data_IF_859044037562
#
_entry.id   IF_859044037562
#
_cell.length_a   1.000
_cell.length_b   1.000
_cell.length_c   1.000
_cell.angle_alpha   90.00
_cell.angle_beta   90.00
_cell.angle_gamma   90.00
#
_symmetry.space_group_name_H-M   'P 1'
#
loop_
_entity.id
_entity.type
_entity.pdbx_description
1 polymer ?
#
# COMPACT_ATOMS: atom_id res chain seq x y z
N UNK A 1 -12.50 -26.15 8.07
CA UNK A 1 -13.02 -26.29 7.16
C UNK A 1 -13.83 -27.12 7.07
N UNK A 2 -13.91 -28.29 7.28
CA UNK A 2 -15.14 -29.80 6.87
C UNK A 2 -15.55 -29.92 8.49
N UNK A 3 -15.39 -29.29 9.31
CA UNK A 3 -16.03 -29.28 11.03
C UNK A 3 -17.14 -28.18 10.63
N UNK A 4 -17.11 -27.12 10.26
CA UNK A 4 -18.03 -26.29 9.55
C UNK A 4 -18.93 -26.66 8.84
N UNK A 5 -19.08 -27.23 7.55
CA UNK A 5 -19.84 -27.98 7.25
C UNK A 5 -20.73 -29.48 7.75
N UNK A 6 -20.30 -29.91 8.33
CA UNK A 6 -20.84 -30.82 9.33
C UNK A 6 -21.28 -30.41 10.14
N UNK A 7 -21.10 -29.32 10.89
CA UNK A 7 -21.94 -29.14 11.97
C UNK A 7 -23.41 -28.43 11.05
N UNK A 8 -22.89 -27.80 9.71
CA UNK A 8 -24.28 -27.32 9.57
C UNK A 8 -25.34 -28.40 9.20
N UNK A 9 -24.95 -29.42 8.54
CA UNK A 9 -25.94 -30.39 7.92
C UNK A 9 -26.51 -31.09 9.04
N UNK A 10 -25.76 -31.31 10.64
CA UNK A 10 -26.34 -31.59 11.62
C UNK A 10 -27.14 -30.73 11.97
N UNK A 11 -27.17 -29.46 11.87
CA UNK A 11 -28.25 -28.53 12.18
C UNK A 11 -29.78 -28.63 11.12
N UNK A 12 -29.10 -28.87 10.39
CA UNK A 12 -30.47 -29.10 9.35
C UNK A 12 -30.89 -30.84 9.35
N UNK A 13 -30.76 -31.16 10.67
CA UNK A 13 -31.39 -32.65 10.33
C UNK A 13 -30.86 -33.98 9.99
N UNK A 14 -29.05 -33.74 9.67
CA UNK A 14 -28.68 -34.60 9.37
C UNK A 14 -27.65 -35.34 10.31
N UNK A 15 -27.76 -36.81 10.59
CA UNK A 15 -26.97 -37.62 11.43
C UNK A 15 -25.50 -37.59 10.97
N UNK A 16 -24.39 -37.19 12.54
CA UNK A 16 -23.19 -37.28 11.38
C UNK A 16 -23.03 -38.84 12.48
N UNK A 17 -22.48 -39.33 11.12
CA UNK A 17 -21.85 -41.29 11.81
C UNK A 17 -20.31 -40.79 12.09
N UNK A 18 -19.53 -41.27 12.63
CA UNK A 18 -17.91 -41.59 12.74
C UNK A 18 -17.36 -42.71 12.27
N UNK A 19 -16.21 -42.65 11.31
CA UNK A 19 -15.77 -44.01 10.66
C UNK A 19 -14.58 -43.91 11.56
N UNK A 20 -14.53 -45.36 11.77
CA UNK A 20 -13.15 -46.03 12.56
C UNK A 20 -12.18 -46.27 11.36
N UNK A 21 -10.93 -45.63 11.35
CA UNK A 21 -10.21 -46.06 10.17
C UNK A 21 -9.43 -47.38 10.43
N UNK A 22 -9.15 -48.87 10.48
CA UNK A 22 -8.72 -49.80 10.61
C UNK A 22 -7.40 -50.00 9.62
N UNK A 23 -6.29 -49.26 10.59
CA UNK A 23 -4.85 -49.40 10.01
C UNK A 23 -4.09 -48.16 11.17
N UNK A 24 -4.79 -47.00 11.30
CA UNK A 24 -4.65 -45.67 12.01
C UNK A 24 -4.82 -46.06 13.54
N UNK A 25 -5.59 -46.51 13.78
CA UNK A 25 -6.25 -46.89 15.63
C UNK A 25 -6.75 -45.08 15.27
N UNK A 26 -7.59 -44.56 15.00
CA UNK A 26 -8.05 -43.64 14.66
C UNK A 26 -9.73 -42.81 14.15
N UNK A 27 -10.46 -42.30 14.58
CA UNK A 27 -11.79 -41.98 13.86
C UNK A 27 -11.99 -40.46 13.45
N UNK A 28 -12.51 -40.39 12.39
CA UNK A 28 -12.63 -39.07 11.84
C UNK A 28 -14.48 -39.46 11.48
N UNK A 29 -15.18 -38.05 11.64
CA UNK A 29 -14.16 -37.02 12.15
C UNK A 29 -14.15 -36.64 13.85
N UNK A 30 -13.23 -35.82 14.07
CA UNK A 30 -12.62 -35.43 15.58
C UNK A 30 -13.63 -33.98 15.81
N UNK A 31 -14.48 -34.50 16.67
CA UNK A 31 -15.27 -33.18 17.22
C UNK A 31 -15.18 -32.38 18.59
N UNK A 32 -13.53 -32.52 19.12
CA UNK A 32 -13.28 -32.29 20.54
C UNK A 32 -13.08 -31.07 20.59
N UNK A 33 -13.99 -30.22 21.55
CA UNK A 33 -13.89 -28.79 21.78
C UNK A 33 -12.24 -28.90 22.38
N UNK A 34 -12.09 -27.22 22.18
CA UNK A 34 -10.58 -27.03 22.72
C UNK A 34 -11.13 -26.03 23.64
N UNK A 35 -10.36 -25.95 24.91
CA UNK A 35 -10.42 -24.99 26.10
C UNK A 35 -9.44 -24.24 26.20
N UNK A 36 -10.10 -22.63 26.06
CA UNK A 36 -8.82 -21.46 26.59
C UNK A 36 -9.32 -21.33 27.78
N UNK A 37 -8.16 -20.38 28.36
CA UNK A 37 -8.60 -19.83 29.31
C UNK A 37 -8.08 -18.19 29.05
N UNK A 38 -8.88 -17.34 29.39
CA UNK A 38 -8.92 -16.02 29.04
C UNK A 38 -9.20 -15.02 30.65
N UNK A 39 -8.13 -14.30 31.01
CA UNK A 39 -7.94 -13.62 32.09
C UNK A 39 -8.80 -12.33 32.03
N UNK A 40 -10.25 -12.00 32.69
CA UNK A 40 -10.79 -11.25 33.27
C UNK A 40 -9.84 -9.46 32.96
N UNK A 41 -8.72 -9.25 33.42
CA UNK A 41 -7.81 -8.34 33.60
C UNK A 41 -7.66 -8.27 31.56
N UNK A 42 -6.97 -8.94 31.05
CA UNK A 42 -6.41 -9.27 29.81
C UNK A 42 -7.92 -8.38 28.41
N UNK A 43 -8.38 -8.93 29.13
CA UNK A 43 -9.78 -8.22 28.37
C UNK A 43 -10.50 -7.38 28.36
N UNK A 44 -10.44 -6.37 29.75
CA UNK A 44 -10.49 -5.24 30.09
C UNK A 44 -9.63 -3.96 29.96
N UNK A 45 -8.61 -4.91 30.00
CA UNK A 45 -6.74 -3.91 29.76
C UNK A 45 -6.99 -3.43 28.18
N UNK A 46 -7.60 -4.46 27.34
CA UNK A 46 -7.41 -4.43 25.94
C UNK A 46 -8.74 -3.51 25.17
N UNK A 47 -9.91 -4.31 25.94
CA UNK A 47 -10.33 -3.07 25.42
C UNK A 47 -11.12 -1.78 26.42
N UNK A 48 -10.56 -1.51 26.78
CA UNK A 48 -10.36 -0.27 27.79
C UNK A 48 -11.69 -0.55 28.47
N UNK A 49 -12.44 -1.30 29.33
CA UNK A 49 -13.39 -2.08 30.06
C UNK A 49 -13.33 -1.84 31.08
N UNK A 50 -14.32 -2.11 32.24
CA UNK A 50 -14.33 -2.96 32.98
C UNK A 50 -15.46 -3.70 33.31
N UNK A 51 -15.33 -4.77 32.60
CA UNK A 51 -16.80 -5.77 32.81
C UNK A 51 -16.28 -7.10 33.75
N UNK A 52 -17.12 -7.44 34.39
CA UNK A 52 -17.07 -8.28 35.30
C UNK A 52 -17.18 -9.89 34.78
N UNK A 53 -16.57 -10.81 35.65
CA UNK A 53 -16.60 -11.92 34.31
C UNK A 53 -17.86 -12.57 34.14
N UNK A 54 -18.93 -12.01 34.82
CA UNK A 54 -20.24 -13.07 34.56
C UNK A 54 -20.52 -12.14 33.41
N UNK A 55 -20.54 -11.12 32.84
CA UNK A 55 -20.54 -9.88 31.77
C UNK A 55 -19.73 -10.18 30.88
N UNK A 56 -18.55 -11.23 31.19
CA UNK A 56 -17.56 -11.47 29.83
C UNK A 56 -18.26 -13.01 29.73
N UNK A 57 -18.77 -13.98 30.39
CA UNK A 57 -19.29 -14.89 30.23
C UNK A 57 -20.62 -14.71 29.55
N UNK A 58 -21.75 -13.97 29.63
CA UNK A 58 -22.74 -13.15 28.87
C UNK A 58 -22.32 -13.07 27.56
N UNK A 59 -20.82 -12.32 26.88
CA UNK A 59 -20.56 -11.36 25.80
C UNK A 59 -20.28 -12.88 24.95
N UNK A 60 -19.53 -13.61 25.77
CA UNK A 60 -19.02 -15.13 24.83
C UNK A 60 -19.93 -15.60 24.92
N UNK A 61 -21.13 -16.14 25.22
CA UNK A 61 -21.86 -17.28 25.13
C UNK A 61 -22.97 -16.61 23.69
N UNK A 62 -22.69 -15.16 23.93
CA UNK A 62 -23.66 -14.54 22.58
C UNK A 62 -23.16 -14.73 21.32
N UNK A 63 -21.66 -14.99 21.29
CA UNK A 63 -20.82 -14.78 20.23
C UNK A 63 -20.56 -17.06 20.16
N UNK A 64 -21.30 -17.77 20.71
CA UNK A 64 -21.56 -19.17 20.42
C UNK A 64 -20.30 -19.84 21.08
N UNK A 65 -19.74 -19.51 21.94
CA UNK A 65 -18.72 -19.99 23.26
C UNK A 65 -19.11 -20.72 24.11
N UNK A 66 -18.72 -21.37 24.85
CA UNK A 66 -19.41 -21.98 26.03
C UNK A 66 -18.55 -21.23 27.17
N UNK A 67 -18.71 -20.64 28.38
CA UNK A 67 -18.01 -20.05 29.02
C UNK A 67 -18.18 -19.66 29.92
N UNK A 68 -17.02 -20.66 31.33
CA UNK A 68 -17.64 -20.67 33.00
C UNK A 68 -16.42 -19.53 33.62
N UNK A 69 -17.05 -19.22 34.55
CA UNK A 69 -16.40 -18.51 34.97
C UNK A 69 -15.47 -19.01 35.94
N UNK A 70 -14.43 -19.01 36.73
CA UNK A 70 -13.71 -19.05 37.84
C UNK A 70 -12.91 -18.49 38.40
N UNK A 71 -13.13 -17.50 39.45
CA UNK A 71 -12.76 -16.31 39.79
C UNK A 71 -12.43 -15.31 38.97
N UNK A 72 -11.50 -14.94 38.77
CA UNK A 72 -10.89 -13.74 37.52
C UNK A 72 -10.36 -14.93 35.82
N UNK A 73 -10.57 -15.59 36.21
CA UNK A 73 -10.54 -16.33 35.01
C UNK A 73 -11.56 -17.24 34.33
N UNK A 74 -11.88 -17.14 33.01
CA UNK A 74 -12.85 -17.70 32.31
C UNK A 74 -12.30 -18.52 31.41
N UNK A 75 -13.15 -20.08 31.33
CA UNK A 75 -13.04 -21.28 30.95
C UNK A 75 -13.57 -21.11 29.62
N UNK A 76 -13.04 -20.82 28.42
CA UNK A 76 -13.85 -20.52 27.29
C UNK A 76 -13.76 -21.97 26.49
N UNK A 77 -14.53 -22.64 26.25
CA UNK A 77 -14.55 -23.89 25.46
C UNK A 77 -15.58 -23.49 23.75
N UNK A 78 -13.93 -23.18 23.21
CA UNK A 78 -14.01 -23.05 21.70
C UNK A 78 -14.59 -24.77 20.70
N UNK A 79 -15.63 -24.26 19.85
CA UNK A 79 -16.63 -25.87 19.47
C UNK A 79 -15.51 -26.05 18.16
N UNK A 80 -15.23 -27.54 17.97
CA UNK A 80 -14.85 -27.63 16.60
C UNK A 80 -15.26 -26.93 15.65
N UNK A 81 -16.29 -26.09 15.25
CA UNK A 81 -16.41 -25.51 14.27
C UNK A 81 -16.49 -23.81 14.17
N UNK A 82 -15.69 -23.67 15.16
CA UNK A 82 -14.82 -22.29 15.41
C UNK A 82 -13.43 -22.34 15.15
N UNK A 83 -13.49 -22.70 14.07
CA UNK A 83 -11.80 -22.76 13.73
C UNK A 83 -10.70 -21.39 13.27
N UNK A 84 -11.58 -20.16 13.88
CA UNK A 84 -10.72 -19.08 13.20
C UNK A 84 -10.19 -18.70 14.82
N UNK A 85 -10.58 -19.27 16.19
CA UNK A 85 -10.50 -19.16 17.65
C UNK A 85 -8.94 -19.82 17.39
N UNK A 86 -8.12 -19.40 17.81
CA UNK A 86 -6.32 -19.75 18.45
C UNK A 86 -6.15 -19.73 19.39
N UNK A 87 -6.28 -18.58 19.94
CA UNK A 87 -5.63 -17.63 21.24
C UNK A 87 -6.90 -17.17 22.38
N UNK A 88 -6.42 -16.71 23.14
CA UNK A 88 -6.59 -15.75 24.20
C UNK A 88 -7.28 -14.27 23.58
N UNK A 89 -6.51 -13.37 22.27
CA UNK A 89 -6.51 -12.33 21.72
C UNK A 89 -7.97 -12.71 20.79
N UNK A 90 -8.23 -13.88 20.34
CA UNK A 90 -9.50 -13.92 19.65
C UNK A 90 -10.64 -14.27 20.60
N UNK A 91 -10.90 -14.46 21.60
CA UNK A 91 -11.24 -14.55 22.94
C UNK A 91 -11.52 -12.83 23.15
N UNK A 92 -10.63 -12.06 23.28
CA UNK A 92 -10.94 -10.66 23.50
C UNK A 92 -11.87 -9.95 22.66
N UNK A 93 -11.30 -10.62 21.36
CA UNK A 93 -12.91 -10.22 20.01
C UNK A 93 -13.92 -10.56 20.29
N UNK A 94 -14.02 -11.46 20.68
CA UNK A 94 -15.34 -11.88 21.02
C UNK A 94 -16.35 -11.64 22.13
N UNK A 95 -15.29 -11.03 23.02
CA UNK A 95 -15.81 -10.18 24.13
C UNK A 95 -16.18 -9.16 23.65
N UNK A 96 -15.41 -8.30 22.54
CA UNK A 96 -16.10 -7.17 21.98
C UNK A 96 -17.18 -6.97 21.11
N UNK A 97 -16.95 -8.10 20.00
CA UNK A 97 -18.52 -8.69 19.55
C UNK A 97 -19.65 -8.23 20.28
N UNK A 98 -19.47 -9.51 21.35
CA UNK A 98 -20.42 -10.21 22.22
C UNK A 98 -21.25 -8.45 23.18
N UNK A 99 -20.28 -7.91 23.35
CA UNK A 99 -20.58 -6.57 23.85
C UNK A 99 -21.58 -5.22 23.50
N UNK A 100 -20.72 -5.64 21.70
CA UNK A 100 -21.34 -4.59 20.52
C UNK A 100 -20.39 -3.49 20.77
N UNK A 101 -19.63 -3.27 19.57
CA UNK A 101 -18.36 -2.67 18.99
C UNK A 101 -19.26 -0.91 19.15
N UNK A 102 -19.97 -0.96 19.05
CA UNK A 102 -21.20 0.36 18.99
C UNK A 102 -20.99 1.41 20.40
N UNK A 103 -21.11 -0.15 21.29
CA UNK A 103 -20.68 0.34 22.86
C UNK A 103 -19.46 1.37 23.51
N UNK A 104 -18.59 0.51 22.43
CA UNK A 104 -17.02 1.15 23.40
C UNK A 104 -17.20 2.26 22.94
N UNK A 105 -16.25 3.28 23.69
CA UNK A 105 -16.69 4.81 24.19
C UNK A 105 -14.83 4.86 23.93
N UNK A 106 -14.78 6.01 22.38
CA UNK A 106 -13.87 6.27 21.93
C UNK A 106 -12.65 7.22 22.54
N UNK A 107 -11.59 6.45 23.02
CA UNK A 107 -10.50 7.12 23.74
C UNK A 107 -9.27 7.91 23.50
N UNK A 108 -9.19 8.98 22.89
CA UNK A 108 -8.00 9.36 22.47
C UNK A 108 -6.12 9.19 23.57
N UNK A 109 -6.13 8.36 23.61
CA UNK A 109 -4.11 8.55 24.37
C UNK A 109 -3.70 9.96 23.79
N UNK A 110 -3.25 10.62 24.68
CA UNK A 110 -2.51 11.37 23.98
C UNK A 110 -0.74 11.22 23.76
N UNK A 111 -0.83 12.19 22.38
CA UNK A 111 0.31 11.53 21.52
C UNK A 111 1.23 11.26 22.30
N UNK A 112 2.33 10.02 22.15
CA UNK A 112 3.09 10.56 23.98
C UNK A 112 4.74 11.03 23.14
N UNK A 113 5.23 11.00 21.75
CA UNK A 113 6.17 11.66 20.59
C UNK A 113 5.51 13.02 19.75
N UNK A 114 6.27 13.69 19.98
CA UNK A 114 5.92 14.88 18.73
C UNK A 114 6.71 14.09 17.55
N UNK A 115 5.79 14.16 16.51
CA UNK A 115 6.20 14.05 15.27
C UNK A 115 7.03 14.89 14.54
N UNK A 116 7.67 14.43 13.62
CA UNK A 116 8.05 16.09 12.79
C UNK A 116 7.93 15.27 11.06
N UNK A 117 8.37 16.20 10.09
CA UNK A 117 7.75 15.95 8.68
C UNK A 117 9.28 15.10 8.10
N UNK A 118 9.32 14.17 7.18
CA UNK A 118 10.40 13.88 7.05
C UNK A 118 11.08 14.76 6.35
N UNK A 119 12.32 15.66 6.08
CA UNK A 119 13.08 16.19 5.40
C UNK A 119 13.19 16.41 3.53
N UNK A 120 13.21 15.21 3.09
CA UNK A 120 12.85 15.11 1.83
C UNK A 120 11.30 15.22 1.28
N UNK A 121 10.62 14.98 2.12
CA UNK A 121 8.91 15.35 1.98
C UNK A 121 8.50 16.78 2.11
N UNK A 122 9.57 17.39 2.77
CA UNK A 122 9.60 19.22 2.75
C UNK A 122 10.34 19.57 1.59
N UNK A 123 11.23 19.23 1.23
CA UNK A 123 11.98 19.40 -0.10
C UNK A 123 11.53 19.12 -1.17
N UNK A 124 10.70 18.17 -1.81
CA UNK A 124 10.03 17.57 -2.89
C UNK A 124 8.68 18.52 -2.60
N UNK A 125 8.25 18.61 -1.62
CA UNK A 125 6.87 19.85 -1.22
C UNK A 125 7.46 21.17 -2.06
N UNK A 126 8.50 21.67 -1.40
CA UNK A 126 8.95 23.30 -1.71
C UNK A 126 9.43 23.21 -3.37
N UNK A 127 9.65 21.76 -3.98
CA UNK A 127 10.12 21.59 -5.42
C UNK A 127 8.61 21.69 -6.29
N UNK A 128 7.54 20.81 -5.77
CA UNK A 128 6.40 20.97 -6.23
C UNK A 128 5.67 22.43 -6.62
N UNK A 129 5.87 23.28 -5.50
CA UNK A 129 5.45 25.26 -5.18
C UNK A 129 6.12 25.65 -6.08
N UNK A 130 7.16 25.34 -6.31
CA UNK A 130 8.14 26.31 -6.98
C UNK A 130 7.86 25.79 -8.50
N UNK A 131 7.73 24.58 -9.24
CA UNK A 131 7.23 24.32 -9.78
C UNK A 131 5.51 24.79 -10.59
N UNK A 132 4.65 25.05 -9.94
CA UNK A 132 3.70 25.55 -9.72
C UNK A 132 3.48 26.85 -9.96
N UNK A 133 4.42 27.28 -9.15
CA UNK A 133 4.96 28.85 -9.37
C UNK A 133 5.23 29.30 -10.63
N UNK A 134 5.93 28.62 -11.13
CA UNK A 134 6.75 28.92 -13.03
C UNK A 134 5.60 28.65 -13.60
N UNK A 135 4.36 27.90 -13.78
CA UNK A 135 3.18 28.00 -14.51
C UNK A 135 2.95 26.62 -14.78
N UNK A 136 4.11 25.56 -14.34
CA UNK A 136 3.30 24.15 -14.75
C UNK A 136 2.22 23.35 -13.68
N UNK A 137 1.60 22.35 -14.18
CA UNK A 137 0.89 21.95 -14.03
C UNK A 137 1.21 20.37 -13.87
N UNK A 138 1.04 19.53 -12.33
CA UNK A 138 1.57 18.50 -11.69
C UNK A 138 0.91 17.61 -12.55
N UNK A 139 1.63 16.41 -13.01
CA UNK A 139 0.89 15.16 -13.61
C UNK A 139 1.87 13.79 -12.87
N UNK A 140 0.64 12.98 -12.65
CA UNK A 140 0.97 11.69 -12.03
C UNK A 140 0.89 10.41 -13.09
N UNK A 141 2.15 10.04 -13.34
CA UNK A 141 1.86 8.88 -14.33
C UNK A 141 2.16 7.55 -13.15
N UNK A 142 1.77 6.16 -14.09
CA UNK A 142 2.01 5.22 -13.37
C UNK A 142 3.67 5.33 -13.18
N UNK A 143 4.22 4.51 -12.17
CA UNK A 143 5.43 3.64 -11.98
C UNK A 143 5.94 2.47 -12.97
N UNK A 144 4.53 2.01 -13.27
CA UNK A 144 4.51 0.83 -14.09
C UNK A 144 4.15 1.34 -15.52
N UNK A 145 4.64 1.21 -16.85
CA UNK A 145 4.30 1.49 -18.12
C UNK A 145 5.00 0.18 -18.93
N UNK A 146 5.31 0.25 -20.07
CA UNK A 146 5.07 -0.55 -21.37
C UNK A 146 6.12 -0.43 -21.75
N UNK A 147 7.14 -1.50 -22.37
CA UNK A 147 8.50 -1.26 -23.30
C UNK A 147 8.45 -0.34 -24.41
N UNK A 148 6.77 -0.08 -24.85
CA UNK A 148 6.49 0.85 -26.10
C UNK A 148 6.92 2.32 -25.84
N UNK A 149 6.48 2.52 -24.82
CA UNK A 149 6.24 4.22 -24.02
C UNK A 149 7.10 4.10 -23.67
N UNK A 150 7.96 3.57 -22.61
CA UNK A 150 9.32 3.70 -22.29
C UNK A 150 10.83 3.82 -22.79
N UNK A 151 10.57 2.81 -23.94
CA UNK A 151 12.00 2.89 -24.85
C UNK A 151 11.58 2.91 -26.38
N UNK A 152 10.56 2.24 -26.73
CA UNK A 152 10.77 2.52 -28.76
C UNK A 152 10.17 3.53 -28.91
N UNK A 153 9.26 4.50 -28.33
CA UNK A 153 8.93 5.64 -28.61
C UNK A 153 10.14 7.04 -28.14
N UNK A 154 10.85 6.45 -26.88
CA UNK A 154 11.97 7.55 -26.98
C UNK A 154 12.96 7.28 -27.63
N UNK A 155 13.52 6.19 -28.38
CA UNK A 155 14.77 5.67 -28.79
C UNK A 155 15.87 5.08 -27.73
N UNK A 156 15.16 4.66 -26.66
CA UNK A 156 16.44 4.58 -25.81
C UNK A 156 16.90 2.87 -25.82
N UNK A 157 17.56 2.34 -25.40
CA UNK A 157 18.30 0.82 -25.00
C UNK A 157 17.30 0.01 -23.89
N UNK A 158 16.63 -0.75 -24.49
CA UNK A 158 15.96 -1.76 -23.05
C UNK A 158 16.88 -2.73 -22.81
N UNK A 159 18.10 -2.76 -22.96
CA UNK A 159 18.83 -3.71 -22.55
C UNK A 159 18.80 -3.95 -20.77
N UNK A 160 18.33 -2.75 -20.05
CA UNK A 160 18.53 -2.63 -18.91
C UNK A 160 17.22 -2.78 -18.23
N UNK A 161 15.86 -2.81 -19.09
CA UNK A 161 14.45 -2.57 -18.12
C UNK A 161 14.28 -3.63 -17.17
N UNK A 162 13.53 -3.50 -16.56
CA UNK A 162 13.29 -3.95 -15.19
C UNK A 162 11.50 -4.96 -15.87
N UNK A 163 11.07 -5.93 -15.71
CA UNK A 163 9.99 -6.16 -16.17
C UNK A 163 9.19 -6.72 -14.92
N UNK A 164 7.78 -6.80 -14.46
CA UNK A 164 7.22 -7.51 -13.84
C UNK A 164 7.34 -9.02 -14.31
N UNK A 165 7.18 -10.00 -13.54
CA UNK A 165 6.96 -11.56 -13.93
C UNK A 165 5.79 -11.87 -14.26
N UNK A 166 4.54 -11.44 -13.64
CA UNK A 166 3.35 -11.94 -14.64
C UNK A 166 2.45 -10.01 -14.55
N UNK A 167 2.17 -9.66 -15.25
CA UNK A 167 0.95 -8.63 -15.11
C UNK A 167 -0.25 -8.99 -16.26
N UNK A 168 -1.32 -8.06 -15.38
CA UNK A 168 -2.50 -8.58 -16.11
C UNK A 168 -2.88 -7.42 -17.20
N UNK A 169 -1.90 -6.61 -17.32
CA UNK A 169 -1.92 -5.76 -18.94
C UNK A 169 -0.59 -5.52 -19.25
N UNK A 170 -0.89 -5.38 -20.36
CA UNK A 170 0.94 -5.54 -21.42
C UNK A 170 0.78 -3.28 -21.26
N UNK A 171 0.52 -2.63 -20.80
CA UNK A 171 0.38 -1.17 -20.64
C UNK A 171 1.34 -1.29 -19.01
N UNK A 172 1.54 -2.50 -17.65
CA UNK A 172 1.99 -2.26 -16.84
C UNK A 172 2.50 -3.50 -16.34
N UNK A 173 3.57 -3.23 -17.90
CA UNK A 173 5.03 -4.30 -17.77
C UNK A 173 6.09 -4.09 -17.13
N UNK A 174 6.73 -2.97 -17.34
CA UNK A 174 7.91 -2.54 -16.45
C UNK A 174 7.70 -1.45 -15.69
N UNK A 175 8.94 -1.60 -14.82
CA UNK A 175 9.41 0.06 -13.92
C UNK A 175 9.53 0.87 -14.79
N UNK A 176 9.16 1.95 -14.57
CA UNK A 176 10.30 3.06 -14.79
C UNK A 176 11.61 3.72 -14.69
N UNK A 177 12.41 4.13 -15.92
CA UNK A 177 13.17 4.99 -15.36
C UNK A 177 13.46 6.01 -15.94
N UNK A 178 12.83 6.82 -16.67
CA UNK A 178 12.68 7.89 -17.38
C UNK A 178 11.18 8.18 -16.82
N UNK A 179 11.42 9.51 -16.43
CA UNK A 179 9.85 10.12 -16.07
C UNK A 179 9.06 10.91 -17.54
N UNK A 180 10.12 11.46 -18.19
CA UNK A 180 10.11 12.03 -19.43
C UNK A 180 8.80 11.29 -20.48
N UNK A 181 9.60 10.18 -20.87
CA UNK A 181 8.35 9.35 -21.65
C UNK A 181 6.86 9.16 -21.27
N UNK A 182 6.78 9.28 -19.78
CA UNK A 182 5.03 9.32 -19.45
C UNK A 182 4.72 10.70 -19.33
N UNK A 183 5.42 11.82 -19.50
CA UNK A 183 5.22 13.40 -19.75
C UNK A 183 4.91 13.60 -21.38
N UNK A 184 5.63 12.88 -22.32
CA UNK A 184 5.59 13.22 -23.68
C UNK A 184 4.02 12.91 -24.12
N UNK A 185 4.00 11.33 -23.35
CA UNK A 185 2.84 10.29 -23.71
C UNK A 185 1.58 11.04 -23.43
N UNK A 186 1.86 11.93 -22.21
CA UNK A 186 0.59 12.86 -21.93
C UNK A 186 0.41 13.95 -22.78
N UNK A 187 1.62 14.26 -23.22
CA UNK A 187 1.20 15.46 -24.15
C UNK A 187 0.42 15.09 -25.74
N UNK A 188 0.91 13.53 -25.86
CA UNK A 188 0.79 13.46 -27.35
C UNK A 188 -0.85 12.92 -27.19
N UNK A 189 -1.46 12.18 -25.59
CA UNK A 189 -2.57 11.88 -25.48
C UNK A 189 -3.40 13.50 -25.04
N UNK A 190 -3.18 14.36 -25.01
CA UNK A 190 -3.29 15.84 -24.94
C UNK A 190 -3.73 16.49 -26.46
N UNK A 191 -2.96 16.12 -27.42
CA UNK A 191 -3.52 16.62 -28.81
C UNK A 191 -4.51 17.81 -28.88
N UNK A 192 -5.46 17.71 -28.45
CA UNK A 192 -6.47 18.19 -28.49
C UNK A 192 -7.50 19.57 -27.55
N UNK A 193 -6.32 19.86 -26.64
CA UNK A 193 -6.04 20.73 -25.57
C UNK A 193 -5.44 21.98 -26.20
N UNK A 194 -5.95 22.57 -25.78
CA UNK A 194 -5.25 24.39 -25.55
C UNK A 194 -3.96 24.51 -25.49
N UNK A 195 -2.92 24.82 -26.28
CA UNK A 195 -1.58 25.26 -25.73
C UNK A 195 -1.18 26.65 -25.53
N UNK A 196 -0.63 27.01 -24.58
CA UNK A 196 0.81 26.16 -24.46
C UNK A 196 0.15 25.42 -23.27
N UNK A 197 1.07 24.00 -23.44
CA UNK A 197 0.94 22.66 -22.62
C UNK A 197 1.76 23.22 -21.38
N UNK A 198 2.35 22.83 -19.86
CA UNK A 198 3.28 22.74 -19.03
C UNK A 198 2.92 22.10 -18.27
N UNK A 199 3.60 21.36 -18.26
CA UNK A 199 3.76 19.95 -17.13
C UNK A 199 4.66 19.46 -16.57
N UNK A 200 4.97 19.20 -15.48
CA UNK A 200 5.92 18.70 -14.85
C UNK A 200 5.63 16.98 -13.97
N UNK A 201 6.69 16.48 -13.74
CA UNK A 201 6.21 15.33 -12.35
C UNK A 201 7.88 15.41 -11.82
N UNK A 202 7.46 14.55 -10.39
CA UNK A 202 8.68 13.84 -9.35
C UNK A 202 8.10 13.01 -8.94
N UNK A 203 8.99 12.04 -9.48
CA UNK A 203 8.76 10.44 -8.90
C UNK A 203 9.96 9.73 -9.04
N UNK A 204 9.78 8.67 -8.11
CA UNK A 204 10.45 7.69 -8.59
C UNK A 204 10.66 6.49 -9.61
N UNK A 205 12.25 6.69 -9.93
CA UNK A 205 12.32 5.74 -11.24
C UNK A 205 13.49 5.05 -10.81
N UNK A 206 13.29 3.90 -11.45
CA UNK A 206 14.06 2.50 -10.95
C UNK A 206 15.03 2.30 -11.95
N UNK A 207 16.50 1.70 -11.42
CA UNK A 207 17.85 1.20 -12.12
C UNK A 207 18.01 -0.01 -11.18
N UNK A 208 18.85 -0.88 -12.49
CA UNK A 208 18.94 -2.03 -11.65
C UNK A 208 20.26 -2.25 -10.61
N UNK A 209 20.24 -2.51 -9.44
CA UNK A 209 21.04 -2.88 -8.74
C UNK A 209 20.83 -3.96 -7.26
N UNK A 210 21.56 -4.38 -6.89
CA UNK A 210 21.25 -5.45 -5.67
C UNK A 210 21.34 -4.39 -3.93
N UNK A 211 20.73 -4.05 -3.55
CA UNK A 211 19.14 -4.23 -3.86
C UNK A 211 18.69 -2.97 -5.12
N UNK A 212 17.59 -3.73 -5.66
CA UNK A 212 17.16 -2.36 -6.55
C UNK A 212 17.22 -1.08 -6.43
N UNK A 213 17.94 0.25 -6.82
CA UNK A 213 18.11 1.45 -7.07
C UNK A 213 16.96 2.77 -6.97
N UNK A 214 16.67 3.21 -5.94
CA UNK A 214 15.06 3.85 -6.13
C UNK A 214 15.76 5.63 -5.99
N UNK A 215 15.36 6.18 -6.96
CA UNK A 215 15.65 7.94 -7.23
C UNK A 215 14.61 8.26 -7.12
N UNK A 216 14.40 9.58 -6.60
CA UNK A 216 13.44 10.35 -6.88
C UNK A 216 14.05 11.51 -8.08
N UNK A 217 13.23 11.76 -9.17
CA UNK A 217 13.33 12.29 -10.49
C UNK A 217 12.82 13.84 -10.57
N UNK A 218 12.69 14.69 -11.18
CA UNK A 218 12.04 15.60 -11.73
C UNK A 218 12.40 15.73 -13.37
N UNK A 219 11.09 16.19 -13.97
CA UNK A 219 11.23 15.94 -14.70
C UNK A 219 10.16 16.92 -15.79
N UNK A 220 10.38 17.69 -16.45
CA UNK A 220 8.91 18.68 -16.98
C UNK A 220 9.44 19.16 -18.37
N UNK A 221 7.96 19.21 -19.24
CA UNK A 221 7.77 19.86 -20.68
C UNK A 221 7.05 20.94 -20.98
N UNK A 222 7.76 21.62 -21.74
CA UNK A 222 7.26 22.49 -22.87
C UNK A 222 6.48 22.24 -24.01
N UNK A 223 5.09 22.70 -23.99
CA UNK A 223 4.97 22.48 -25.82
C UNK A 223 3.97 23.98 -26.03
N UNK A 224 4.55 24.50 -27.03
CA UNK A 224 3.71 25.39 -27.92
C UNK A 224 4.78 25.81 -28.85
N UNK A 225 4.20 26.88 -30.08
CA UNK A 225 4.90 27.43 -31.18
C UNK A 225 6.22 28.07 -30.76
N UNK A 226 6.68 28.50 -30.24
CA UNK A 226 7.94 29.48 -29.47
C UNK A 226 9.13 28.71 -28.62
N UNK A 227 8.53 27.33 -28.49
CA UNK A 227 9.20 26.64 -27.14
C UNK A 227 10.72 25.97 -27.88
N UNK A 228 11.53 26.67 -26.67
CA UNK A 228 12.95 26.73 -27.56
C UNK A 228 13.92 26.29 -26.31
N UNK A 229 15.30 25.57 -26.40
CA UNK A 229 15.85 25.23 -25.59
C UNK A 229 16.11 26.33 -24.70
N UNK A 230 16.48 27.39 -24.76
CA UNK A 230 16.48 28.74 -23.96
C UNK A 230 15.56 29.13 -22.39
N UNK A 231 14.37 28.52 -23.36
CA UNK A 231 12.98 28.88 -22.07
C UNK A 231 13.50 27.05 -21.05
N UNK A 232 13.83 26.25 -21.64
CA UNK A 232 13.73 25.06 -20.88
C UNK A 232 14.92 25.16 -19.77
N UNK A 233 15.98 25.46 -20.41
CA UNK A 233 17.77 26.10 -19.80
C UNK A 233 16.89 27.27 -18.33
N UNK A 234 16.35 28.06 -18.97
CA UNK A 234 16.09 28.99 -17.81
C UNK A 234 15.37 28.75 -15.97
N UNK A 235 13.97 27.70 -16.83
CA UNK A 235 13.15 26.93 -15.93
C UNK A 235 14.10 26.29 -15.11
N UNK A 236 14.84 25.34 -15.79
CA UNK A 236 15.86 24.26 -15.03
C UNK A 236 16.87 24.97 -13.90
N UNK A 237 17.37 26.43 -14.25
CA UNK A 237 18.09 27.58 -13.56
C UNK A 237 17.19 28.00 -12.01
N UNK A 238 16.24 28.46 -12.71
CA UNK A 238 15.29 29.04 -11.32
C UNK A 238 14.96 27.65 -10.77
N UNK A 239 14.30 26.82 -10.65
CA UNK A 239 13.94 25.75 -10.20
C UNK A 239 15.11 25.50 -8.93
N UNK A 240 16.43 24.88 -9.85
CA UNK A 240 17.19 24.40 -9.11
C UNK A 240 17.98 25.57 -7.81
N UNK A 241 18.16 26.99 -8.33
CA UNK A 241 18.04 27.73 -7.66
C UNK A 241 17.22 28.43 -6.22
N UNK A 242 15.82 28.01 -6.84
CA UNK A 242 14.84 28.65 -5.92
C UNK A 242 14.85 27.44 -5.16
N UNK A 243 14.42 26.10 -5.18
CA UNK A 243 14.49 24.95 -4.95
C UNK A 243 15.29 24.21 -4.01
N UNK A 244 16.83 24.82 -4.29
CA UNK A 244 17.93 24.35 -3.36
C UNK A 244 19.14 24.89 -3.41
N UNK A 245 18.56 26.14 -4.17
CA UNK A 245 19.98 27.43 -4.11
C UNK A 245 21.18 27.04 -4.48
N UNK A 246 21.29 26.03 -5.68
CA UNK A 246 22.06 25.64 -6.21
C UNK A 246 22.20 26.41 -7.62
N UNK A 247 23.65 26.36 -7.98
CA UNK A 247 23.79 27.34 -9.29
C UNK A 247 24.13 26.02 -10.11
N UNK A 248 23.79 25.97 -11.29
CA UNK A 248 23.86 25.00 -12.12
C UNK A 248 24.52 25.21 -13.44
N UNK A 249 25.81 24.46 -13.94
CA UNK A 249 26.11 24.62 -14.93
C UNK A 249 25.84 23.63 -16.30
N UNK A 250 26.02 23.99 -17.34
CA UNK A 250 25.41 23.13 -18.63
C UNK A 250 26.38 22.73 -19.25
N UNK A 251 26.82 21.67 -19.99
CA UNK A 251 27.98 21.21 -20.33
C UNK A 251 26.86 20.06 -21.78
N UNK A 252 27.22 20.52 -22.85
CA UNK A 252 26.41 20.35 -24.35
C UNK A 252 26.72 18.77 -24.22
N UNK A 253 25.72 17.77 -24.85
CA UNK A 253 25.72 16.56 -24.54
C UNK A 253 24.80 15.60 -26.13
N UNK A 254 24.39 14.84 -25.76
CA UNK A 254 23.67 14.05 -26.96
C UNK A 254 23.23 13.18 -26.30
N UNK A 255 21.64 12.63 -26.54
CA UNK A 255 21.05 11.50 -25.60
C UNK A 255 20.02 11.03 -26.62
N UNK A 256 19.65 9.98 -27.31
CA UNK A 256 18.78 9.43 -27.99
C UNK A 256 17.28 10.21 -28.38
N UNK A 257 16.96 10.04 -27.17
CA UNK A 257 15.58 10.73 -27.28
C UNK A 257 15.15 11.93 -27.79
N UNK A 258 16.36 13.19 -27.42
CA UNK A 258 16.55 14.95 -27.85
C UNK A 258 17.28 15.03 -29.72
N UNK A 259 17.02 16.15 -30.02
CA UNK A 259 17.10 16.17 -30.87
C UNK A 259 19.29 16.67 -30.95
N UNK A 260 19.89 16.32 -31.88
CA UNK A 260 20.96 16.82 -31.76
C UNK A 260 21.28 18.53 -31.79
N UNK A 261 22.40 18.85 -31.03
CA UNK A 261 22.71 20.08 -31.09
C UNK A 261 21.72 20.87 -29.91
N UNK A 262 20.68 20.69 -29.42
CA UNK A 262 19.92 21.10 -28.53
C UNK A 262 19.53 20.49 -26.73
N UNK A 263 21.09 19.87 -26.73
CA UNK A 263 21.13 18.58 -25.22
C UNK A 263 22.13 19.39 -24.73
N UNK A 264 21.98 19.16 -23.25
CA UNK A 264 22.73 19.16 -22.54
C UNK A 264 23.04 19.17 -21.10
N UNK A 265 23.99 18.67 -20.65
CA UNK A 265 23.82 17.81 -19.18
C UNK A 265 24.30 18.77 -18.45
N UNK A 266 23.65 18.47 -17.13
CA UNK A 266 23.72 19.45 -15.88
C UNK A 266 24.82 19.22 -15.08
N UNK A 267 25.77 20.18 -14.53
CA UNK A 267 27.22 19.90 -13.67
C UNK A 267 27.21 20.75 -12.74
#
# INVERSE_FOLDING_TARGET
>A
MLSVVATILQSAGFELCTVNISGAKNSTPQFKDRKIILNENLANSMLGLNLSPAKIVSTLKKCRLEATAKNKNIVCTVPRYRFDIFGTMDLVEEVALGYGIENLTPNLSPPQTLGQKNHEFETLNSLSHTMVGLGYMEALNSSLTSKRILYDLTNRDSSNMMSVMDSKSQEHTILRDFILAGLINNLSSNIHEPYPQKMFETGTVFSKGNPVNEEIHLACVNAHNDANFSEIKSIMQSTLKTGFNIECNTKTSSHPTFAEGSTAEII
#
